data_IF_896475638950
#
_entry.id   IF_896475638950
#
_cell.length_a   1.000
_cell.length_b   1.000
_cell.length_c   1.000
_cell.angle_alpha   90.00
_cell.angle_beta   90.00
_cell.angle_gamma   90.00
#
_symmetry.space_group_name_H-M   'P 1'
#
loop_
_entity.id
_entity.type
_entity.pdbx_description
1 polymer ?
#
# COMPACT_ATOMS: atom_id res chain seq x y z
N UNK A 1 14.16 -90.20 -0.78
CA UNK A 1 13.05 -90.61 0.29
C UNK A 1 11.99 -89.24 0.58
N UNK A 2 11.13 -89.27 1.09
CA UNK A 2 10.31 -88.61 1.96
C UNK A 2 9.92 -86.75 1.77
N UNK A 3 8.97 -86.59 1.21
CA UNK A 3 7.68 -85.56 1.72
C UNK A 3 7.42 -86.07 3.30
N UNK A 4 6.56 -85.61 3.89
CA UNK A 4 6.15 -84.27 4.01
C UNK A 4 5.88 -83.81 5.59
N UNK A 5 5.00 -82.31 5.44
CA UNK A 5 3.96 -82.22 7.28
C UNK A 5 4.70 -81.15 8.24
N UNK A 6 4.17 -80.31 8.62
CA UNK A 6 3.11 -80.31 9.87
C UNK A 6 3.94 -79.11 10.87
N UNK A 7 2.85 -78.26 10.99
CA UNK A 7 1.81 -77.87 12.09
C UNK A 7 2.59 -76.78 13.12
N UNK A 8 2.44 -75.63 13.40
CA UNK A 8 2.01 -75.64 15.02
C UNK A 8 0.57 -74.35 14.93
N UNK A 9 -0.37 -74.30 15.72
CA UNK A 9 -1.42 -73.33 15.94
C UNK A 9 -1.30 -73.01 17.72
N UNK A 10 -1.36 -71.22 17.83
CA UNK A 10 -2.26 -71.34 18.82
C UNK A 10 -3.29 -70.43 18.63
N UNK A 11 -4.21 -70.12 19.15
CA UNK A 11 -5.37 -69.01 18.95
C UNK A 11 -5.16 -68.55 20.49
N UNK A 12 -5.51 -67.65 20.92
CA UNK A 12 -5.94 -66.73 22.33
C UNK A 12 -6.99 -66.11 22.13
N UNK A 13 -8.22 -66.30 22.81
CA UNK A 13 -9.39 -65.51 22.89
C UNK A 13 -9.26 -64.02 23.86
N UNK A 14 -10.11 -63.20 23.25
CA UNK A 14 -10.53 -62.21 24.41
C UNK A 14 -12.05 -62.11 24.78
N UNK A 15 -12.56 -62.71 25.57
CA UNK A 15 -14.06 -62.57 26.41
C UNK A 15 -14.25 -60.81 27.33
N UNK A 16 -15.34 -60.35 26.68
CA UNK A 16 -16.04 -59.64 26.97
C UNK A 16 -16.68 -59.74 28.06
N UNK A 17 -16.76 -58.55 28.77
CA UNK A 17 -17.74 -58.60 30.64
C UNK A 17 -18.71 -57.46 30.09
N UNK A 18 -19.77 -57.64 30.55
CA UNK A 18 -21.35 -56.91 30.03
C UNK A 18 -21.39 -57.08 31.67
N UNK A 19 -21.93 -56.03 32.18
CA UNK A 19 -22.69 -55.36 33.39
C UNK A 19 -23.34 -54.16 32.71
N UNK A 20 -24.88 -53.73 33.26
CA UNK A 20 -25.34 -53.00 32.72
C UNK A 20 -26.16 -51.47 33.31
N UNK A 21 -26.12 -50.92 31.94
CA UNK A 21 -26.34 -49.45 31.85
C UNK A 21 -27.37 -48.79 31.19
N UNK A 22 -29.12 -49.89 31.15
CA UNK A 22 -30.00 -49.60 30.55
C UNK A 22 -31.43 -49.42 31.22
N UNK A 23 -31.09 -49.00 32.74
CA UNK A 23 -32.37 -48.32 33.23
C UNK A 23 -32.35 -46.92 33.85
N UNK A 24 -31.48 -46.34 33.57
CA UNK A 24 -31.82 -44.65 33.65
C UNK A 24 -32.15 -43.43 32.43
N UNK A 25 -32.66 -44.07 31.55
CA UNK A 25 -32.64 -43.24 30.42
C UNK A 25 -33.97 -43.59 29.37
N UNK A 26 -35.08 -43.74 29.99
CA UNK A 26 -36.54 -43.34 30.20
C UNK A 26 -37.33 -42.49 30.43
N UNK A 27 -37.39 -41.69 31.07
CA UNK A 27 -38.12 -40.64 31.89
C UNK A 27 -37.54 -39.42 31.65
N UNK A 28 -36.91 -39.30 30.95
CA UNK A 28 -36.84 -37.64 30.19
C UNK A 28 -37.16 -37.11 28.54
N UNK A 29 -38.27 -37.96 28.15
CA UNK A 29 -38.71 -37.69 26.62
C UNK A 29 -39.72 -37.14 26.08
N UNK A 30 -40.54 -36.43 27.16
CA UNK A 30 -41.72 -35.78 27.44
C UNK A 30 -42.12 -34.17 27.61
N UNK A 31 -41.41 -33.46 28.21
CA UNK A 31 -41.43 -31.94 27.94
C UNK A 31 -40.45 -31.22 27.28
N UNK A 32 -39.94 -31.52 25.91
CA UNK A 32 -39.60 -30.46 24.71
C UNK A 32 -40.31 -31.02 23.64
N UNK A 33 -41.52 -30.17 23.46
CA UNK A 33 -42.38 -30.03 22.35
C UNK A 33 -42.86 -28.47 21.88
N UNK A 34 -42.33 -27.68 22.93
CA UNK A 34 -42.38 -25.87 22.26
C UNK A 34 -41.62 -24.90 22.04
N UNK A 35 -40.31 -25.70 22.36
CA UNK A 35 -39.08 -24.75 22.19
C UNK A 35 -38.40 -24.79 20.30
N UNK A 36 -38.91 -25.74 19.53
CA UNK A 36 -38.45 -25.41 17.90
C UNK A 36 -38.85 -24.47 17.09
N UNK A 37 -40.05 -23.93 17.32
CA UNK A 37 -40.57 -23.05 16.33
C UNK A 37 -40.03 -21.42 16.44
N UNK A 38 -39.70 -21.17 17.83
CA UNK A 38 -39.56 -19.64 18.14
C UNK A 38 -37.79 -19.86 17.65
N UNK A 39 -36.72 -21.32 17.83
CA UNK A 39 -35.52 -20.65 17.29
C UNK A 39 -35.38 -20.51 15.95
N UNK A 40 -36.49 -20.89 15.16
CA UNK A 40 -36.25 -20.67 13.77
C UNK A 40 -36.86 -19.49 13.27
N UNK A 41 -37.43 -18.75 14.05
CA UNK A 41 -37.73 -17.66 13.84
C UNK A 41 -36.73 -16.73 14.14
N UNK A 42 -36.43 -16.92 15.06
CA UNK A 42 -35.03 -15.42 15.54
C UNK A 42 -33.58 -16.41 14.84
N UNK A 43 -33.72 -17.58 13.98
CA UNK A 43 -32.51 -17.49 13.19
C UNK A 43 -32.76 -16.84 11.70
N UNK A 44 -34.02 -16.85 11.39
CA UNK A 44 -34.80 -16.08 10.33
C UNK A 44 -34.72 -14.66 10.60
N UNK A 45 -35.09 -13.80 11.61
CA UNK A 45 -35.00 -12.42 11.88
C UNK A 45 -33.57 -12.45 11.92
N UNK A 46 -32.80 -12.81 12.25
CA UNK A 46 -31.46 -12.30 12.62
C UNK A 46 -30.50 -12.45 10.73
N UNK A 47 -31.00 -13.65 10.41
CA UNK A 47 -30.46 -13.36 8.95
C UNK A 47 -30.64 -12.36 8.00
N UNK A 48 -32.21 -11.77 8.30
CA UNK A 48 -32.35 -10.37 7.21
C UNK A 48 -31.97 -9.40 7.79
N UNK A 49 -31.77 -9.29 9.04
CA UNK A 49 -30.90 -8.12 9.60
C UNK A 49 -29.77 -8.07 9.11
N UNK A 50 -29.21 -9.04 8.72
CA UNK A 50 -27.48 -9.12 8.03
C UNK A 50 -27.55 -8.97 7.05
N UNK A 51 -28.55 -9.91 6.36
CA UNK A 51 -28.59 -8.81 5.08
C UNK A 51 -29.41 -7.69 4.76
N UNK A 52 -29.99 -7.13 5.21
CA UNK A 52 -29.96 -5.47 5.55
C UNK A 52 -28.86 -4.67 5.96
N UNK A 53 -27.69 -5.30 7.24
CA UNK A 53 -26.66 -4.34 7.20
C UNK A 53 -25.79 -4.74 6.14
N UNK A 54 -25.55 -5.43 5.50
CA UNK A 54 -24.78 -5.89 4.46
C UNK A 54 -25.64 -4.88 3.15
N UNK A 55 -26.53 -4.44 2.80
CA UNK A 55 -26.67 -3.68 1.65
C UNK A 55 -26.74 -2.60 2.02
N UNK A 56 -26.71 -2.38 3.28
CA UNK A 56 -26.40 -1.09 4.01
C UNK A 56 -24.93 -0.31 3.32
N UNK A 57 -24.26 -1.25 4.06
CA UNK A 57 -22.45 -1.29 4.04
C UNK A 57 -22.43 -1.26 2.31
N UNK A 58 -23.23 -1.92 1.70
CA UNK A 58 -22.45 -1.62 -0.17
C UNK A 58 -22.99 -0.54 -0.52
N UNK A 59 -24.38 -0.19 0.04
CA UNK A 59 -24.46 1.35 -0.63
C UNK A 59 -23.95 2.56 -0.10
N UNK A 60 -23.38 2.32 1.12
CA UNK A 60 -22.36 3.43 1.69
C UNK A 60 -20.98 3.08 0.84
N UNK A 61 -20.44 2.00 0.67
CA UNK A 61 -18.92 1.68 -0.35
C UNK A 61 -19.41 2.03 -1.81
N UNK A 62 -20.77 2.33 -2.28
CA UNK A 62 -21.06 2.84 -3.73
C UNK A 62 -20.74 4.93 -3.60
N UNK A 63 -21.61 5.11 -1.80
CA UNK A 63 -21.75 6.54 -1.72
C UNK A 63 -19.93 6.77 -1.71
N UNK A 64 -19.30 6.12 -0.97
CA UNK A 64 -17.83 6.37 -0.90
C UNK A 64 -17.23 6.39 -2.16
N UNK A 65 -17.52 5.55 -3.09
CA UNK A 65 -16.58 5.41 -4.13
C UNK A 65 -17.05 6.22 -5.34
N UNK A 66 -18.41 6.77 -5.28
CA UNK A 66 -18.63 7.84 -6.46
C UNK A 66 -17.71 9.47 -5.80
N UNK A 67 -17.73 9.77 -4.19
CA UNK A 67 -17.21 10.72 -3.36
C UNK A 67 -15.67 10.89 -3.95
N UNK A 68 -15.17 9.58 -3.73
CA UNK A 68 -13.60 9.09 -4.47
C UNK A 68 -13.60 9.82 -5.94
N UNK A 69 -14.17 8.77 -6.78
CA UNK A 69 -14.35 9.23 -7.65
C UNK A 69 -14.23 10.60 -8.19
N UNK A 70 -15.25 11.87 -7.58
CA UNK A 70 -15.32 13.16 -8.72
C UNK A 70 -14.00 13.94 -7.26
N UNK A 71 -13.47 13.53 -6.19
CA UNK A 71 -12.27 13.90 -5.83
C UNK A 71 -11.16 13.52 -6.87
N UNK A 72 -11.11 12.49 -6.97
CA UNK A 72 -9.52 11.81 -7.92
C UNK A 72 -9.64 12.71 -9.52
N UNK A 73 -11.32 12.89 -9.81
CA UNK A 73 -11.70 14.20 -11.04
C UNK A 73 -11.09 15.37 -10.83
N UNK A 74 -11.44 15.84 -9.86
CA UNK A 74 -10.92 17.41 -9.20
C UNK A 74 -9.45 17.58 -9.30
N UNK A 75 -8.61 16.55 -8.50
CA UNK A 75 -7.63 16.05 -8.68
C UNK A 75 -6.73 16.20 -10.11
N UNK A 76 -7.65 15.14 -11.27
CA UNK A 76 -6.74 15.86 -12.32
C UNK A 76 -6.95 16.44 -13.28
N UNK A 77 -8.46 17.41 -12.58
CA UNK A 77 -8.34 18.67 -13.27
C UNK A 77 -7.43 19.91 -12.96
N UNK A 78 -6.77 19.88 -11.35
CA UNK A 78 -6.16 20.35 -11.01
C UNK A 78 -4.64 20.49 -11.11
N UNK A 79 -4.49 18.87 -11.46
CA UNK A 79 -3.22 18.68 -11.65
C UNK A 79 -3.11 19.17 -13.09
N UNK A 80 -3.78 19.30 -14.04
CA UNK A 80 -3.53 19.39 -15.76
C UNK A 80 -3.46 21.06 -15.83
N UNK A 81 -4.48 21.44 -14.82
CA UNK A 81 -4.24 23.34 -14.91
C UNK A 81 -2.42 23.18 -14.36
N UNK A 82 -2.11 22.71 -13.80
CA UNK A 82 -0.72 23.26 -12.65
C UNK A 82 0.20 22.80 -13.81
N UNK A 83 0.00 21.85 -14.88
CA UNK A 83 0.98 21.74 -16.09
C UNK A 83 0.93 22.69 -17.04
N UNK A 84 -0.79 23.31 -17.24
CA UNK A 84 -0.64 24.22 -18.65
C UNK A 84 -0.30 25.59 -17.80
N UNK A 85 -0.33 25.83 -16.47
CA UNK A 85 0.55 26.90 -16.10
C UNK A 85 2.08 26.79 -16.19
N UNK A 86 2.73 25.75 -16.19
CA UNK A 86 4.08 25.20 -15.98
C UNK A 86 4.05 26.09 -17.69
N UNK A 87 3.60 25.08 -18.54
CA UNK A 87 4.47 25.17 -20.12
C UNK A 87 3.96 26.83 -20.31
N UNK A 88 3.09 27.53 -19.86
CA UNK A 88 2.85 29.03 -19.99
C UNK A 88 4.15 29.44 -19.53
N UNK A 89 4.85 29.26 -18.09
CA UNK A 89 5.81 30.26 -17.68
C UNK A 89 7.16 29.52 -18.82
N UNK A 90 7.35 28.68 -19.26
CA UNK A 90 8.55 28.20 -19.51
C UNK A 90 8.25 28.85 -21.05
N UNK A 91 6.96 28.97 -21.54
CA UNK A 91 7.15 29.58 -23.16
C UNK A 91 7.45 31.04 -23.26
N UNK A 92 6.88 31.63 -21.66
CA UNK A 92 7.19 33.02 -21.59
C UNK A 92 8.80 33.22 -21.08
N UNK A 93 9.45 32.68 -20.65
CA UNK A 93 10.96 32.49 -21.08
C UNK A 93 12.01 32.01 -22.30
N UNK A 94 11.35 31.39 -23.03
CA UNK A 94 11.78 31.33 -24.09
C UNK A 94 11.97 32.36 -25.45
N UNK A 95 11.05 33.75 -25.28
CA UNK A 95 11.00 35.06 -26.01
C UNK A 95 11.72 35.95 -26.11
N UNK A 96 13.20 36.32 -25.68
CA UNK A 96 13.49 37.30 -25.60
C UNK A 96 14.61 37.34 -26.24
N UNK A 97 14.59 38.29 -27.37
CA UNK A 97 15.81 39.22 -28.27
C UNK A 97 16.12 39.75 -28.08
N UNK A 98 16.99 40.41 -27.71
CA UNK A 98 17.22 42.21 -27.29
C UNK A 98 16.98 43.19 -28.26
N UNK A 99 16.28 44.18 -28.12
CA UNK A 99 16.28 45.49 -29.04
C UNK A 99 17.14 46.66 -28.64
N UNK A 100 18.13 47.07 -30.17
CA UNK A 100 18.70 48.27 -29.58
C UNK A 100 17.70 49.74 -29.72
N UNK A 101 17.99 50.63 -29.30
CA UNK A 101 17.24 52.10 -29.21
C UNK A 101 17.43 52.90 -30.23
N UNK A 102 16.35 53.94 -30.48
CA UNK A 102 15.89 54.75 -29.77
C UNK A 102 14.39 55.71 -29.97
N UNK A 103 14.13 56.80 -29.35
CA UNK A 103 12.48 57.21 -28.61
C UNK A 103 11.93 58.36 -28.97
N UNK A 104 10.64 58.74 -28.03
CA UNK A 104 9.31 58.69 -28.37
C UNK A 104 8.13 59.77 -28.45
N UNK A 105 6.94 59.41 -28.54
CA UNK A 105 6.23 60.53 -28.12
C UNK A 105 4.99 59.90 -26.97
N UNK A 106 4.37 60.77 -25.78
CA UNK A 106 3.57 60.24 -24.87
C UNK A 106 2.63 60.15 -24.85
N UNK A 107 1.98 58.61 -24.39
CA UNK A 107 0.71 58.53 -24.10
C UNK A 107 0.44 57.93 -22.78
N UNK A 108 -0.45 58.47 -22.18
CA UNK A 108 -1.37 58.01 -20.83
C UNK A 108 -0.51 56.83 -20.11
N UNK A 109 -0.52 57.01 -18.99
CA UNK A 109 -0.39 56.23 -17.94
C UNK A 109 -0.91 55.23 -17.47
N UNK A 110 -1.43 54.45 -17.82
CA UNK A 110 -2.97 53.84 -16.81
C UNK A 110 -2.83 53.31 -15.66
N UNK A 111 -3.27 53.17 -14.71
CA UNK A 111 -3.03 52.65 -13.37
C UNK A 111 -2.52 51.47 -13.26
N UNK A 112 -1.48 50.96 -12.08
CA UNK A 112 -0.74 49.87 -12.20
C UNK A 112 -1.64 48.99 -11.72
N UNK A 113 -1.98 47.66 -12.63
CA UNK A 113 -2.74 46.72 -11.94
C UNK A 113 -2.36 45.64 -11.14
N UNK A 114 -3.31 45.65 -9.77
CA UNK A 114 -2.31 44.79 -8.38
C UNK A 114 -1.67 43.47 -8.66
N UNK A 115 -0.54 43.41 -8.11
CA UNK A 115 0.78 42.54 -8.61
C UNK A 115 0.23 41.19 -7.99
N UNK A 116 -0.21 40.76 -9.24
CA UNK A 116 -0.50 38.94 -8.69
C UNK A 116 0.44 38.16 -7.65
N UNK A 117 -0.06 37.82 -6.41
CA UNK A 117 0.53 37.27 -6.05
C UNK A 117 0.99 35.82 -6.38
N UNK A 118 2.46 35.39 -5.93
CA UNK A 118 3.35 33.93 -6.38
C UNK A 118 2.53 33.07 -5.34
N UNK A 119 1.86 32.53 -4.92
CA UNK A 119 1.54 32.03 -4.29
C UNK A 119 0.29 30.52 -4.39
N UNK A 120 0.56 29.46 -4.80
CA UNK A 120 0.72 28.49 -4.31
C UNK A 120 1.66 27.13 -4.24
N UNK A 121 2.75 27.75 -5.14
CA UNK A 121 4.11 26.33 -5.59
C UNK A 121 5.00 26.61 -4.22
N UNK A 122 5.17 27.88 -3.72
CA UNK A 122 6.08 28.17 -2.13
C UNK A 122 5.75 27.52 -1.05
N UNK A 123 4.51 27.57 -1.29
CA UNK A 123 3.76 27.27 -0.03
C UNK A 123 3.56 25.71 0.60
N UNK A 124 3.42 24.94 -0.73
CA UNK A 124 3.20 23.54 -0.77
C UNK A 124 4.89 22.95 -0.33
N UNK A 125 5.66 23.53 -1.40
CA UNK A 125 6.88 22.74 -1.06
C UNK A 125 8.01 22.83 0.79
N UNK A 126 7.67 24.23 0.91
CA UNK A 126 7.62 24.19 2.40
C UNK A 126 7.26 23.78 3.64
N UNK A 127 5.85 23.29 3.29
CA UNK A 127 5.26 22.63 4.15
C UNK A 127 5.53 20.77 3.65
N UNK A 128 6.26 20.38 2.23
CA UNK A 128 6.95 19.27 2.23
C UNK A 128 8.00 19.40 3.06
N UNK A 129 8.49 20.08 3.23
CA UNK A 129 10.35 20.42 3.74
C UNK A 129 10.37 20.00 5.22
N UNK A 130 9.03 20.67 5.84
CA UNK A 130 8.55 21.04 7.05
C UNK A 130 7.80 19.70 7.70
N UNK A 131 7.38 18.83 6.72
CA UNK A 131 6.46 17.73 7.40
C UNK A 131 7.43 16.79 8.66
N UNK A 132 6.55 16.55 9.14
CA UNK A 132 6.87 15.48 10.22
C UNK A 132 6.61 13.50 9.75
N UNK A 133 7.90 13.69 9.45
CA UNK A 133 7.68 12.09 8.79
C UNK A 133 8.46 11.21 10.01
N UNK A 134 8.05 10.10 9.99
CA UNK A 134 7.94 8.61 11.05
C UNK A 134 8.73 7.98 9.63
N UNK A 135 9.76 7.34 9.91
CA UNK A 135 10.74 5.82 9.29
C UNK A 135 10.51 5.04 10.35
N UNK A 136 10.45 4.10 9.61
CA UNK A 136 10.49 2.31 10.10
C UNK A 136 11.39 1.98 8.67
N UNK A 137 12.85 1.50 9.20
CA UNK A 137 13.42 0.64 8.05
C UNK A 137 14.48 -0.49 8.71
N UNK A 138 13.52 -1.65 8.39
CA UNK A 138 14.10 -3.42 9.15
C UNK A 138 15.69 -3.62 8.79
N UNK A 139 16.23 -2.82 7.62
CA UNK A 139 17.42 -2.98 7.22
C UNK A 139 18.26 -2.13 7.72
N UNK A 140 17.98 -1.43 8.49
CA UNK A 140 18.99 -1.26 9.84
C UNK A 140 19.44 -1.81 11.03
N UNK A 141 19.05 -3.36 11.19
CA UNK A 141 18.91 -4.15 11.96
C UNK A 141 19.97 -5.26 11.14
N UNK A 142 20.69 -4.95 9.92
CA UNK A 142 20.94 -5.84 8.97
C UNK A 142 22.68 -5.05 9.11
N UNK A 143 23.13 -4.41 9.19
CA UNK A 143 24.48 -3.97 9.25
C UNK A 143 24.43 -3.32 7.30
N UNK A 144 23.36 -3.41 6.45
CA UNK A 144 22.95 -3.06 5.57
C UNK A 144 23.15 -1.26 5.03
N UNK A 145 22.96 -0.87 3.82
CA UNK A 145 22.72 0.82 3.90
C UNK A 145 21.00 0.31 3.87
N UNK A 146 20.74 1.74 4.31
CA UNK A 146 19.62 2.07 4.84
C UNK A 146 19.09 3.32 3.55
N UNK A 147 18.40 2.54 2.41
CA UNK A 147 17.73 3.64 1.15
C UNK A 147 16.89 4.66 1.73
N UNK A 148 15.81 4.38 2.48
CA UNK A 148 14.98 5.65 2.99
C UNK A 148 15.68 6.75 3.78
N UNK A 149 16.39 6.20 4.75
CA UNK A 149 17.11 6.88 5.61
C UNK A 149 18.29 7.68 4.80
N UNK A 150 18.80 7.36 3.26
CA UNK A 150 19.81 7.90 2.89
C UNK A 150 18.70 8.87 1.61
N UNK A 151 17.82 8.50 1.23
CA UNK A 151 16.93 8.59 0.08
C UNK A 151 16.23 10.52 1.00
N UNK A 152 15.62 10.04 2.48
CA UNK A 152 15.49 11.66 3.67
C UNK A 152 16.20 12.39 4.09
N UNK A 153 17.94 12.12 4.12
CA UNK A 153 19.03 13.21 4.19
C UNK A 153 19.28 13.73 3.16
N UNK A 154 19.58 13.22 2.08
CA UNK A 154 19.85 13.67 0.86
C UNK A 154 18.75 14.76 0.28
N UNK A 155 17.35 14.04 0.78
CA UNK A 155 16.35 14.82 -0.03
C UNK A 155 15.90 16.10 1.15
N UNK A 156 17.13 16.41 2.29
CA UNK A 156 16.84 17.44 2.95
C UNK A 156 15.30 17.41 3.98
N UNK A 157 15.05 16.32 4.29
CA UNK A 157 13.67 15.94 5.35
C UNK A 157 14.08 16.00 6.42
N UNK A 158 13.63 16.83 7.43
CA UNK A 158 13.19 15.71 8.69
C UNK A 158 12.78 14.64 8.99
N UNK A 159 13.27 13.83 9.34
CA UNK A 159 12.97 12.49 10.46
C UNK A 159 12.82 12.11 11.45
N UNK A 160 11.40 11.60 12.18
CA UNK A 160 12.00 10.45 13.14
C UNK A 160 12.66 9.27 12.71
N UNK A 161 13.76 8.43 12.35
CA UNK A 161 14.17 7.62 12.44
C UNK A 161 14.10 6.50 13.54
N UNK A 162 12.93 5.42 13.80
CA UNK A 162 13.00 4.14 14.65
C UNK A 162 14.29 3.10 14.34
N UNK A 163 14.88 2.97 12.70
CA UNK A 163 14.96 1.94 12.06
C UNK A 163 14.59 0.54 12.34
N UNK A 164 15.28 -0.61 12.74
CA UNK A 164 14.70 -1.75 13.09
C UNK A 164 13.90 -1.72 14.23
N UNK A 165 13.60 -0.97 15.19
CA UNK A 165 13.01 -1.21 16.49
C UNK A 165 11.45 -0.72 16.80
N UNK A 166 11.32 -2.14 16.52
CA UNK A 166 9.35 -2.33 16.26
C UNK A 166 8.82 -1.74 17.22
N UNK A 167 9.66 -1.92 18.89
CA UNK A 167 8.72 -1.33 19.83
C UNK A 167 9.08 0.01 19.94
N UNK A 168 9.62 0.92 19.41
CA UNK A 168 9.50 2.30 19.24
C UNK A 168 9.15 3.02 18.16
N UNK A 169 8.88 2.07 16.96
CA UNK A 169 8.16 2.57 16.37
C UNK A 169 6.42 2.57 16.29
N UNK A 170 6.14 0.88 17.27
CA UNK A 170 4.69 0.98 18.01
C UNK A 170 4.64 2.51 19.04
N UNK A 171 5.07 2.56 19.79
CA UNK A 171 5.21 3.59 20.69
C UNK A 171 5.11 4.76 19.97
N UNK A 172 5.55 5.11 19.00
CA UNK A 172 5.78 6.82 17.89
C UNK A 172 3.99 6.61 17.25
N UNK A 173 3.74 5.49 16.70
CA UNK A 173 2.37 5.36 16.10
C UNK A 173 1.04 5.40 17.14
N UNK A 174 1.24 4.79 17.95
CA UNK A 174 0.26 4.90 19.70
C UNK A 174 0.63 6.30 20.58
N UNK A 175 1.52 7.34 19.89
CA UNK A 175 1.59 8.63 20.58
C UNK A 175 0.75 9.46 19.89
N UNK A 176 0.47 10.77 20.49
CA UNK A 176 -0.16 11.79 19.84
C UNK A 176 -0.24 12.46 19.27
N UNK A 177 1.11 12.27 18.43
CA UNK A 177 2.08 13.09 17.55
C UNK A 177 0.68 12.94 16.26
N UNK A 178 0.85 14.05 15.75
CA UNK A 178 0.06 14.02 14.16
C UNK A 178 1.46 14.09 12.85
N UNK A 179 1.16 12.66 12.44
CA UNK A 179 2.50 12.27 11.40
C UNK A 179 1.78 13.16 9.95
N UNK A 180 2.64 13.76 9.19
CA UNK A 180 2.67 14.18 7.89
C UNK A 180 2.36 12.84 7.01
N UNK A 181 3.53 11.76 6.87
CA UNK A 181 4.29 10.57 6.52
C UNK A 181 4.45 9.93 7.55
N UNK A 182 3.97 8.65 7.67
CA UNK A 182 4.69 7.61 7.80
C UNK A 182 5.12 6.19 6.78
N UNK A 183 6.35 6.07 7.23
CA UNK A 183 7.37 4.98 5.79
C UNK A 183 7.33 3.90 6.96
N UNK A 184 6.49 2.82 6.29
CA UNK A 184 7.22 1.51 7.29
C UNK A 184 7.80 0.33 5.90
N UNK A 185 8.96 0.59 6.27
CA UNK A 185 9.95 -0.16 5.00
C UNK A 185 10.45 -1.77 5.97
N UNK A 186 9.63 -2.39 5.17
CA UNK A 186 10.31 -4.12 5.42
C UNK A 186 10.50 -4.91 4.47
N UNK A 187 11.79 -4.68 4.48
CA UNK A 187 12.39 -5.77 3.63
C UNK A 187 13.34 -6.53 3.89
N UNK A 188 14.04 -6.61 4.87
CA UNK A 188 14.19 -7.47 6.14
C UNK A 188 13.51 -8.51 6.36
N UNK A 189 13.70 -10.21 5.47
CA UNK A 189 13.04 -11.36 5.91
C UNK A 189 12.63 -11.52 7.64
N UNK A 190 12.60 -10.40 8.47
CA UNK A 190 12.06 -10.74 9.74
C UNK A 190 11.05 -9.90 9.96
N UNK A 191 10.57 -9.34 8.96
CA UNK A 191 8.75 -8.86 8.70
C UNK A 191 8.35 -7.94 9.85
N UNK A 192 7.64 -7.00 9.72
CA UNK A 192 6.55 -6.21 10.77
C UNK A 192 5.62 -6.84 10.83
N UNK A 193 5.27 -7.00 12.04
CA UNK A 193 4.40 -8.00 12.36
C UNK A 193 3.04 -7.48 11.61
N UNK A 194 1.59 -8.26 11.99
CA UNK A 194 0.26 -8.24 11.26
C UNK A 194 -0.35 -6.74 12.25
N UNK A 195 0.39 -6.77 13.39
CA UNK A 195 -0.37 -5.66 14.18
C UNK A 195 -0.41 -4.24 13.99
N UNK A 196 1.28 -4.34 13.13
CA UNK A 196 0.90 -2.67 12.47
C UNK A 196 0.53 -2.17 11.71
N UNK A 197 -0.49 -2.87 10.95
CA UNK A 197 -0.66 -2.62 10.29
C UNK A 197 -2.51 -1.67 10.34
N UNK A 198 -2.92 -2.63 11.87
CA UNK A 198 -3.99 -1.63 12.49
C UNK A 198 -3.53 -0.80 12.86
N UNK A 199 -2.49 -0.44 12.84
CA UNK A 199 -1.93 1.21 13.42
C UNK A 199 -1.65 2.40 12.35
N UNK A 200 -1.15 1.46 11.30
CA UNK A 200 -0.88 2.13 10.01
C UNK A 200 -2.34 2.83 9.70
N UNK A 201 -3.52 1.57 9.45
CA UNK A 201 -5.13 1.75 8.99
C UNK A 201 -5.42 3.06 10.28
N UNK A 202 -5.39 3.04 11.55
CA UNK A 202 -6.04 4.49 11.73
C UNK A 202 -4.94 5.32 11.50
N UNK A 203 -3.97 5.81 10.89
CA UNK A 203 -3.48 6.84 10.51
C UNK A 203 -3.87 7.20 9.02
N UNK A 204 -4.09 6.30 8.39
CA UNK A 204 -4.56 6.54 6.95
C UNK A 204 -5.88 7.08 7.11
N UNK A 205 -6.84 6.47 8.10
CA UNK A 205 -7.99 6.76 8.42
C UNK A 205 -8.39 8.36 8.66
N UNK A 206 -7.52 9.16 9.32
CA UNK A 206 -7.07 10.07 9.89
C UNK A 206 -6.60 11.02 8.45
N UNK A 207 -6.25 10.84 7.38
CA UNK A 207 -5.43 11.38 5.89
C UNK A 207 -4.48 11.53 5.80
N UNK A 208 -3.52 11.04 7.56
CA UNK A 208 -1.94 10.35 6.74
C UNK A 208 -1.66 10.23 5.64
N UNK A 209 -0.51 10.62 5.19
CA UNK A 209 0.38 9.83 3.81
C UNK A 209 1.10 8.57 4.38
N UNK A 210 0.80 7.63 3.55
CA UNK A 210 1.79 6.54 4.34
C UNK A 210 2.07 5.77 3.05
N UNK A 211 3.58 5.60 3.11
CA UNK A 211 4.23 4.56 2.31
C UNK A 211 4.35 3.15 2.59
N UNK A 212 3.94 2.12 2.26
CA UNK A 212 4.25 0.87 2.43
C UNK A 212 5.33 0.23 1.38
N UNK A 213 6.69 -0.45 1.96
CA UNK A 213 7.43 -1.08 1.36
C UNK A 213 7.51 -2.59 2.05
N UNK A 214 6.75 -3.76 1.23
CA UNK A 214 7.13 -5.00 2.02
C UNK A 214 6.77 -5.97 0.77
N UNK A 215 8.07 -7.01 1.22
CA UNK A 215 7.95 -8.14 -0.11
C UNK A 215 6.79 -9.34 0.02
N UNK A 216 6.47 -9.64 1.30
CA UNK A 216 6.03 -10.52 1.51
C UNK A 216 4.15 -10.15 2.23
N UNK A 217 3.36 -9.27 1.54
CA UNK A 217 2.33 -8.75 2.02
C UNK A 217 0.81 -10.35 1.62
N UNK A 218 1.09 -11.38 1.25
CA UNK A 218 0.31 -12.86 0.92
C UNK A 218 0.27 -12.86 2.34
N UNK A 219 1.80 -13.42 2.99
CA UNK A 219 1.56 -13.91 4.43
C UNK A 219 0.44 -12.85 5.58
N UNK A 220 0.30 -11.87 5.19
CA UNK A 220 -0.31 -10.38 5.74
C UNK A 220 -1.99 -10.82 5.38
N UNK A 221 -1.91 -11.07 4.06
CA UNK A 221 -3.38 -10.59 3.49
C UNK A 221 -4.26 -11.35 3.72
N UNK A 222 -4.42 -12.37 4.54
CA UNK A 222 -6.00 -13.21 5.00
C UNK A 222 -5.83 -12.35 6.64
N UNK A 223 -5.15 -11.64 6.61
CA UNK A 223 -5.10 -11.00 8.13
C UNK A 223 -5.14 -9.52 8.14
N UNK A 224 -4.64 -8.64 8.68
CA UNK A 224 -4.70 -7.49 8.98
C UNK A 224 -4.44 -6.03 8.44
N UNK A 225 -3.39 -6.68 7.11
CA UNK A 225 -3.37 -5.72 5.86
C UNK A 225 -4.51 -5.74 5.04
N UNK A 226 -5.76 -6.94 4.86
CA UNK A 226 -6.53 -6.72 4.10
C UNK A 226 -7.75 -5.22 3.96
N UNK A 227 -7.60 -4.52 4.82
CA UNK A 227 -8.41 -3.31 5.21
C UNK A 227 -8.02 -2.02 3.90
N UNK A 228 -6.00 -2.29 4.61
CA UNK A 228 -5.70 -1.31 3.97
C UNK A 228 -5.81 -1.61 2.22
N UNK A 229 -5.12 -2.80 1.92
CA UNK A 229 -5.42 -3.05 0.47
C UNK A 229 -7.19 -2.88 -0.15
N UNK A 230 -8.00 -3.05 0.84
CA UNK A 230 -9.29 -3.03 0.06
C UNK A 230 -9.17 -1.29 -0.26
N UNK A 231 -8.95 -0.98 0.99
CA UNK A 231 -8.99 0.86 0.95
C UNK A 231 -8.86 1.30 -0.28
N UNK A 232 -7.30 0.77 -0.45
CA UNK A 232 -6.84 1.37 -1.71
C UNK A 232 -6.99 0.72 -3.13
N UNK A 233 -7.83 -0.42 -3.08
CA UNK A 233 -8.28 -0.64 -4.39
C UNK A 233 -7.38 -1.60 -5.14
N UNK A 234 -6.68 -2.45 -4.13
CA UNK A 234 -5.64 -3.39 -4.96
C UNK A 234 -6.19 -4.60 -4.17
N UNK A 235 -6.02 -5.65 -4.48
CA UNK A 235 -5.75 -7.32 -3.98
C UNK A 235 -4.64 -7.72 -4.25
N UNK A 236 -4.02 -9.01 -3.98
CA UNK A 236 -2.94 -9.78 -4.31
C UNK A 236 -3.65 -10.16 -5.75
N UNK A 237 -2.40 -10.66 -6.50
CA UNK A 237 -2.60 -11.47 -7.48
C UNK A 237 -1.99 -12.83 -7.82
N UNK A 238 -0.44 -12.97 -7.05
CA UNK A 238 0.26 -14.28 -7.09
C UNK A 238 1.36 -13.91 -6.87
N UNK A 239 2.42 -14.58 -5.99
CA UNK A 239 3.86 -14.18 -5.46
C UNK A 239 4.72 -14.59 -6.67
N UNK A 240 5.52 -13.10 -6.61
CA UNK A 240 6.96 -13.11 -7.67
C UNK A 240 8.01 -14.25 -7.40
N UNK A 241 7.60 -15.14 -7.49
CA UNK A 241 8.42 -17.02 -7.74
C UNK A 241 9.06 -17.39 -8.40
N UNK A 242 9.90 -17.70 -8.28
CA UNK A 242 10.81 -18.15 -9.80
C UNK A 242 11.17 -19.68 -9.22
N UNK A 243 11.11 -20.46 -10.04
CA UNK A 243 11.46 -21.84 -9.87
C UNK A 243 12.81 -22.20 -9.63
N UNK A 244 13.24 -21.55 -11.05
CA UNK A 244 14.40 -21.81 -11.89
C UNK A 244 15.59 -20.25 -11.77
N UNK A 245 15.70 -20.02 -10.80
CA UNK A 245 16.43 -18.81 -10.56
C UNK A 245 17.27 -18.29 -11.56
N UNK A 246 17.86 -18.62 -12.05
CA UNK A 246 18.64 -18.57 -13.23
C UNK A 246 18.21 -17.74 -14.63
N UNK A 247 16.58 -18.25 -14.09
CA UNK A 247 15.79 -17.76 -15.32
C UNK A 247 15.30 -16.45 -14.43
N UNK A 248 15.39 -16.00 -13.67
CA UNK A 248 14.63 -14.75 -12.50
C UNK A 248 14.87 -13.03 -13.66
N UNK A 249 13.62 -12.90 -13.81
CA UNK A 249 14.01 -11.34 -14.80
C UNK A 249 13.02 -10.42 -13.68
N UNK A 250 14.36 -9.96 -13.10
CA UNK A 250 13.43 -9.13 -11.89
C UNK A 250 13.31 -7.28 -12.38
N UNK A 251 13.28 -7.15 -13.64
CA UNK A 251 12.85 -6.29 -14.00
C UNK A 251 11.57 -5.53 -14.32
N UNK A 252 11.64 -4.47 -13.45
CA UNK A 252 10.39 -3.45 -12.96
C UNK A 252 10.31 -2.73 -14.02
N UNK A 253 8.92 -2.12 -14.41
CA UNK A 253 8.27 -1.50 -15.45
C UNK A 253 7.72 -0.66 -15.08
N UNK A 254 8.12 0.60 -15.51
CA UNK A 254 7.11 2.17 -15.40
C UNK A 254 5.41 1.72 -16.20
N UNK A 255 4.68 1.63 -15.62
CA UNK A 255 3.36 1.12 -15.85
C UNK A 255 2.40 2.56 -16.35
N UNK A 256 2.69 3.36 -15.81
CA UNK A 256 2.51 5.24 -16.08
C UNK A 256 3.93 5.84 -15.97
N UNK A 257 4.42 6.35 -17.12
CA UNK A 257 5.64 6.38 -17.42
C UNK A 257 6.28 8.03 -17.17
N UNK A 258 5.01 8.80 -17.82
CA UNK A 258 4.84 10.61 -16.77
C UNK A 258 4.28 10.54 -15.53
N UNK A 259 4.20 9.51 -14.74
CA UNK A 259 3.85 9.46 -13.24
C UNK A 259 4.69 10.11 -12.41
N UNK A 260 4.77 11.26 -11.60
CA UNK A 260 5.25 11.91 -10.98
C UNK A 260 6.36 11.25 -10.09
N UNK A 261 5.63 10.33 -9.85
CA UNK A 261 6.64 9.22 -8.82
C UNK A 261 7.97 8.65 -10.10
N UNK A 262 7.89 8.98 -10.94
CA UNK A 262 9.20 8.68 -12.14
C UNK A 262 9.48 9.98 -12.32
N UNK A 263 9.37 11.28 -12.36
CA UNK A 263 10.23 12.48 -12.22
C UNK A 263 9.95 13.80 -11.75
N UNK A 264 9.33 13.42 -10.43
CA UNK A 264 9.59 14.19 -9.61
C UNK A 264 10.06 14.17 -8.30
N UNK A 265 10.82 14.73 -7.47
CA UNK A 265 12.04 15.54 -8.08
C UNK A 265 12.90 14.98 -8.97
N UNK A 266 13.11 14.14 -9.24
CA UNK A 266 14.16 13.06 -9.97
C UNK A 266 13.49 12.42 -11.37
N UNK A 267 14.49 12.56 -12.48
CA UNK A 267 14.12 12.18 -13.46
C UNK A 267 15.14 10.43 -14.36
N UNK A 268 14.73 9.92 -14.83
CA UNK A 268 15.67 9.09 -15.37
C UNK A 268 15.85 7.75 -14.66
N UNK A 269 14.73 7.14 -13.30
CA UNK A 269 15.17 6.02 -12.98
C UNK A 269 14.46 5.33 -13.90
N UNK A 270 15.47 3.67 -13.32
CA UNK A 270 15.21 2.72 -14.38
C UNK A 270 15.36 1.58 -13.42
N UNK A 271 14.50 1.00 -13.61
CA UNK A 271 14.04 -0.45 -12.19
C UNK A 271 14.73 -1.66 -13.22
N UNK A 272 15.43 -1.58 -14.49
CA UNK A 272 15.40 -2.50 -15.02
C UNK A 272 16.97 -3.06 -15.38
N UNK A 273 17.88 -2.37 -14.45
CA UNK A 273 19.30 -3.39 -14.06
C UNK A 273 18.95 -3.41 -12.35
N UNK A 274 19.37 -4.64 -12.16
CA UNK A 274 19.07 -5.29 -10.63
C UNK A 274 20.39 -6.28 -10.74
N UNK A 275 20.44 -6.31 -9.60
CA UNK A 275 21.84 -7.36 -8.97
C UNK A 275 21.02 -7.84 -7.66
N UNK A 276 20.82 -9.22 -8.25
CA UNK A 276 20.57 -10.19 -7.04
C UNK A 276 20.86 -9.76 -5.29
N UNK A 277 20.32 -9.55 -4.53
CA UNK A 277 20.57 -8.97 -3.26
C UNK A 277 20.03 -10.20 -2.27
N UNK A 278 18.53 -10.49 -2.54
CA UNK A 278 18.32 -11.32 -2.08
C UNK A 278 18.25 -12.91 -2.61
N UNK A 279 18.96 -13.56 -2.59
CA UNK A 279 18.85 -14.61 -3.43
C UNK A 279 17.94 -16.00 -2.99
N UNK A 280 16.56 -15.74 -2.65
CA UNK A 280 15.47 -16.41 -2.80
C UNK A 280 14.80 -16.60 -3.96
N UNK A 281 13.96 -17.83 -4.20
CA UNK A 281 12.72 -17.97 -5.14
C UNK A 281 11.89 -16.97 -4.87
N UNK A 282 11.67 -16.22 -3.95
CA UNK A 282 10.37 -15.31 -3.45
C UNK A 282 11.06 -13.76 -3.75
N UNK A 283 10.56 -13.36 -4.60
CA UNK A 283 10.54 -12.32 -4.83
C UNK A 283 9.53 -11.05 -4.58
N UNK A 284 8.93 -11.20 -3.84
CA UNK A 284 7.56 -10.19 -3.11
C UNK A 284 6.16 -10.51 -4.05
N UNK A 285 5.54 -10.11 -3.52
CA UNK A 285 3.94 -10.33 -4.56
C UNK A 285 3.82 -9.16 -5.55
N UNK A 286 2.86 -10.02 -6.13
CA UNK A 286 1.63 -9.17 -7.16
C UNK A 286 1.01 -8.66 -7.02
N UNK A 287 0.32 -7.30 -7.44
CA UNK A 287 -0.85 -6.59 -7.03
C UNK A 287 -1.89 -6.88 -8.09
N UNK A 288 -3.10 -6.19 -7.69
CA UNK A 288 -3.89 -5.99 -8.74
C UNK A 288 -4.91 -5.39 -8.63
N UNK A 289 -5.58 -4.50 -9.46
CA UNK A 289 -6.51 -3.77 -8.86
C UNK A 289 -7.87 -4.76 -9.11
N UNK A 290 -8.77 -4.28 -8.08
CA UNK A 290 -9.73 -5.10 -7.83
C UNK A 290 -11.42 -4.10 -8.16
N UNK A 291 -11.17 -3.15 -8.56
CA UNK A 291 -12.15 -2.63 -9.18
C UNK A 291 -12.96 -1.89 -8.31
N UNK A 292 -12.94 -1.48 -6.90
CA UNK A 292 -12.95 -0.63 -5.36
C UNK A 292 -11.80 0.03 -5.68
N UNK A 293 -12.42 1.76 -5.12
CA UNK A 293 -11.08 2.72 -4.60
C UNK A 293 -10.83 3.27 -5.79
N UNK A 294 -9.60 4.07 -5.79
CA UNK A 294 -9.00 4.34 -6.71
C UNK A 294 -7.70 4.25 -6.89
N UNK A 295 -7.03 3.07 -6.76
CA UNK A 295 -5.72 2.63 -6.61
C UNK A 295 -5.50 2.78 -8.76
N UNK A 296 -3.99 3.26 -8.54
CA UNK A 296 -3.45 3.12 -9.98
C UNK A 296 -2.43 1.69 -9.65
N UNK A 297 -1.72 1.00 -10.76
CA UNK A 297 -0.73 0.14 -10.47
C UNK A 297 0.18 1.14 -11.45
N UNK A 298 1.51 1.74 -10.83
CA UNK A 298 2.70 2.57 -11.21
C UNK A 298 3.44 1.84 -11.91
N UNK A 299 4.35 0.85 -11.32
CA UNK A 299 5.05 -0.21 -11.58
C UNK A 299 4.52 -1.84 -11.44
N UNK A 300 5.18 -2.38 -12.19
CA UNK A 300 4.90 -3.52 -12.77
C UNK A 300 5.88 -4.54 -13.33
N UNK A 301 5.95 -5.94 -13.17
CA UNK A 301 6.79 -6.90 -13.99
C UNK A 301 6.48 -7.16 -15.58
N UNK A 302 5.70 -6.52 -16.25
CA UNK A 302 5.19 -6.53 -17.53
C UNK A 302 4.95 -5.00 -17.88
N UNK A 303 5.21 -4.68 -18.54
CA UNK A 303 5.32 -3.64 -18.91
C UNK A 303 3.63 -3.15 -20.25
N UNK A 304 3.05 -4.22 -20.72
CA UNK A 304 1.33 -4.17 -20.98
C UNK A 304 0.62 -4.19 -19.80
N UNK A 305 1.05 -4.97 -18.89
CA UNK A 305 -0.44 -5.28 -17.85
C UNK A 305 -0.84 -4.25 -16.86
N UNK A 306 -1.79 -3.19 -17.37
CA UNK A 306 -2.25 -2.08 -16.11
C UNK A 306 -3.32 -2.23 -15.08
N UNK A 307 -3.51 -3.77 -15.09
CA UNK A 307 -4.25 -4.00 -13.58
C UNK A 307 -4.19 -5.07 -13.04
N UNK A 308 -2.88 -5.51 -13.49
CA UNK A 308 -2.45 -7.20 -12.66
C UNK A 308 -0.76 -6.87 -12.85
N UNK A 309 0.05 -7.74 -12.24
CA UNK A 309 1.49 -7.87 -12.09
C UNK A 309 2.25 -6.28 -11.98
N UNK A 310 1.20 -5.80 -11.01
CA UNK A 310 1.83 -4.27 -10.27
C UNK A 310 2.78 -4.54 -8.96
N UNK A 311 3.84 -3.93 -9.33
CA UNK A 311 4.56 -3.93 -7.69
C UNK A 311 5.22 -2.94 -6.70
N UNK A 312 4.13 -1.95 -7.60
CA UNK A 312 4.21 -0.52 -6.89
C UNK A 312 2.29 -0.10 -7.48
N UNK A 313 2.09 0.11 -6.57
CA UNK A 313 0.60 0.95 -6.35
C UNK A 313 0.57 2.51 -5.49
N UNK A 314 -0.14 3.20 -6.43
CA UNK A 314 -1.20 4.24 -5.72
C UNK A 314 -2.44 4.25 -5.28
N UNK A 315 -2.69 5.27 -4.27
CA UNK A 315 -4.24 5.35 -4.07
C UNK A 315 -4.49 6.62 -2.67
N UNK A 316 -5.54 6.68 -2.53
CA UNK A 316 -6.11 7.06 -1.43
C UNK A 316 -5.74 9.09 -2.02
N UNK A 317 -6.17 9.15 -2.99
CA UNK A 317 -5.80 10.31 -3.31
C UNK A 317 -4.29 10.61 -3.63
N UNK A 318 -3.33 10.27 -3.96
CA UNK A 318 -1.63 9.78 -4.28
C UNK A 318 -1.03 9.91 -2.72
N UNK A 319 -1.78 9.57 -1.66
CA UNK A 319 -1.36 9.96 -0.24
C UNK A 319 -0.92 8.52 -0.31
N UNK A 320 -1.11 7.42 -0.70
CA UNK A 320 -0.87 6.16 -0.65
C UNK A 320 0.17 5.37 -1.41
N UNK A 321 1.39 4.94 -1.08
CA UNK A 321 2.25 4.03 -2.05
C UNK A 321 2.33 3.07 -1.12
N UNK A 322 2.02 2.16 -2.11
CA UNK A 322 2.77 0.41 -1.64
C UNK A 322 3.48 -0.14 -2.49
N UNK A 323 4.83 -0.57 -2.35
CA UNK A 323 5.94 -1.18 -2.66
C UNK A 323 5.96 -2.99 -2.71
N UNK A 324 6.01 -3.83 -3.42
CA UNK A 324 6.22 -4.98 -2.90
C UNK A 324 7.45 -5.85 -3.57
N UNK A 325 8.29 -4.97 -4.40
CA UNK A 325 9.77 -5.66 -4.58
C UNK A 325 10.53 -5.16 -4.08
N UNK A 326 11.78 -6.03 -3.58
CA UNK A 326 12.56 -5.75 -2.72
C UNK A 326 13.46 -4.31 -3.53
N UNK A 327 13.65 -3.38 -2.70
CA UNK A 327 14.51 -2.09 -3.10
C UNK A 327 16.08 -2.60 -3.42
N UNK A 328 16.72 -3.50 -2.49
CA UNK A 328 18.39 -4.07 -2.46
C UNK A 328 18.55 -4.62 -3.72
N UNK A 329 17.37 -4.92 -4.51
CA UNK A 329 18.36 -6.15 -5.66
C UNK A 329 17.80 -4.74 -7.33
N UNK A 330 17.75 -3.67 -7.10
CA UNK A 330 18.09 -2.39 -7.73
C UNK A 330 19.34 -1.18 -7.31
N UNK A 331 20.02 -0.82 -8.40
CA UNK A 331 20.35 -0.15 -8.37
C UNK A 331 20.62 1.35 -6.91
N UNK A 332 21.03 1.48 -6.47
CA UNK A 332 20.94 2.11 -4.95
C UNK A 332 20.53 3.67 -5.37
N UNK A 333 21.51 4.59 -6.26
CA UNK A 333 21.03 5.59 -6.56
C UNK A 333 19.88 5.51 -7.43
N UNK A 334 19.41 4.95 -8.18
CA UNK A 334 17.56 4.66 -8.86
C UNK A 334 17.02 4.13 -7.66
N UNK A 335 17.02 3.59 -6.70
CA UNK A 335 16.32 3.42 -5.77
C UNK A 335 16.11 4.98 -4.61
N UNK A 336 17.07 5.51 -4.31
CA UNK A 336 17.15 6.72 -3.54
C UNK A 336 16.47 7.87 -4.15
N UNK A 337 16.69 8.02 -5.65
CA UNK A 337 15.76 9.00 -6.11
C UNK A 337 14.69 8.31 -6.74
N UNK A 338 13.95 7.26 -6.84
CA UNK A 338 12.83 6.94 -6.57
C UNK A 338 11.61 7.24 -5.01
N UNK A 339 12.76 6.42 -4.19
CA UNK A 339 11.92 7.22 -2.40
C UNK A 339 12.01 8.54 -2.43
N UNK A 340 12.91 9.12 -3.22
CA UNK A 340 12.91 10.80 -2.75
C UNK A 340 11.82 11.20 -3.40
N UNK A 341 11.17 10.79 -5.11
CA UNK A 341 9.80 11.04 -5.63
C UNK A 341 8.57 10.49 -4.61
N UNK A 342 8.74 9.30 -4.22
CA UNK A 342 7.71 8.59 -3.50
C UNK A 342 7.75 10.16 -2.16
N UNK A 343 8.22 10.14 -1.67
CA UNK A 343 8.04 11.37 -0.10
C UNK A 343 7.65 12.12 -0.53
N UNK A 344 7.84 12.94 -1.88
CA UNK A 344 7.76 14.35 -2.60
C UNK A 344 6.39 14.07 -2.57
N UNK A 345 5.66 13.23 -3.69
CA UNK A 345 4.55 12.68 -4.37
C UNK A 345 3.67 12.61 -3.00
N UNK A 346 3.94 11.79 -2.41
CA UNK A 346 3.18 11.32 -1.20
C UNK A 346 2.31 12.71 -0.30
N UNK A 347 3.16 13.26 -0.04
CA UNK A 347 3.70 15.17 0.83
C UNK A 347 2.65 15.52 0.19
N UNK A 348 2.94 15.93 -1.14
CA UNK A 348 2.18 17.19 -1.46
C UNK A 348 0.54 16.36 -2.13
N UNK A 349 0.13 15.58 -2.28
CA UNK A 349 -1.12 14.94 -2.24
C UNK A 349 -1.51 15.19 -0.83
N UNK A 350 -0.53 14.74 0.21
CA UNK A 350 -1.34 15.02 1.42
C UNK A 350 -1.47 16.69 1.53
N UNK A 351 -0.92 17.29 1.68
CA UNK A 351 -0.99 19.08 2.22
C UNK A 351 -2.06 19.51 0.43
N UNK A 352 -2.08 19.14 -0.39
CA UNK A 352 -3.29 19.05 -1.49
C UNK A 352 -4.63 18.95 -1.03
N UNK A 353 -4.54 17.79 0.01
CA UNK A 353 -5.98 17.24 0.20
C UNK A 353 -6.47 17.38 1.65
N UNK A 354 -6.06 18.33 2.39
CA UNK A 354 -5.88 18.90 3.36
C UNK A 354 -6.84 20.51 3.19
N UNK A 355 -8.11 20.75 4.41
CA UNK A 355 -8.94 21.95 4.09
C UNK A 355 -8.36 23.34 4.63
#
# INVERSE_FOLDING_TARGET
MRNPAQRQRVAIQKGWIIVPFCLLMVNVACIVSGQADQSLLQTQTALQVQLTLQAQQANQGAQETAAAAERTRIAQEVQATMLSEQIAQLTQQAGQVPPTNPPPPPATEAPPLPASSPEPVVDIEQKIKNAKILLFEDMSGTGQLEYYQEALEMGGYTFKDDGSAQGWFKDDLLSSTQWDLIIAASESRTKIQGEFFVYLLDHINRGTAVIIEHWALDDLSQGRVAPILSKCGIGLYRDWFFREWWLADLSVWPLIPDHLIFTTPNKGISLRNFAVFWDEPDQGDLLKITGTGDAQLIAGTKATSKSDHGVVASCLGGRMIIQTFSSHNYRRDMVTSLIQNYVHYTLTNHFLSQP
#
